data_IF_614934212133
#
_entry.id   IF_614934212133
#
_cell.length_a   1.000
_cell.length_b   1.000
_cell.length_c   1.000
_cell.angle_alpha   90.00
_cell.angle_beta   90.00
_cell.angle_gamma   90.00
#
_symmetry.space_group_name_H-M   'P 1'
#
loop_
_entity.id
_entity.type
_entity.pdbx_description
1 polymer ?
#
# COMPACT_ATOMS: atom_id res chain seq x y z
N UNK A 1 -8.38 46.15 11.57
CA UNK A 1 -9.74 45.69 10.66
C UNK A 1 -9.17 45.57 9.17
N UNK A 2 -9.41 44.18 9.35
CA UNK A 2 -8.96 43.76 7.86
C UNK A 2 -9.74 43.99 6.60
N UNK A 3 -9.61 44.45 5.69
CA UNK A 3 -10.69 44.88 4.33
C UNK A 3 -11.39 43.82 3.60
N UNK A 4 -12.54 44.35 3.58
CA UNK A 4 -13.58 43.14 2.58
C UNK A 4 -12.48 42.62 1.41
N UNK A 5 -12.16 43.21 0.61
CA UNK A 5 -11.08 42.77 -0.42
C UNK A 5 -10.01 41.72 0.02
N UNK A 6 -9.31 42.08 0.89
CA UNK A 6 -8.19 41.01 1.85
C UNK A 6 -8.43 40.04 2.27
N UNK A 7 -9.59 39.85 2.92
CA UNK A 7 -10.28 39.34 3.27
C UNK A 7 -10.88 38.23 2.04
N UNK A 8 -11.46 38.34 1.21
CA UNK A 8 -11.91 37.35 -0.10
C UNK A 8 -10.52 37.02 -1.10
N UNK A 9 -9.39 37.57 -1.10
CA UNK A 9 -8.11 37.21 -1.40
C UNK A 9 -7.68 36.14 -0.03
N UNK A 10 -7.67 36.84 1.17
CA UNK A 10 -7.25 35.19 2.12
C UNK A 10 -8.42 34.17 1.53
N UNK A 11 -9.66 33.80 1.73
CA UNK A 11 -10.35 32.77 1.78
C UNK A 11 -10.04 32.31 0.09
N UNK A 12 -9.80 33.12 -0.67
CA UNK A 12 -9.77 32.02 -2.22
C UNK A 12 -8.34 31.72 -2.22
N UNK A 13 -7.18 32.18 -1.95
CA UNK A 13 -5.79 31.46 -1.18
C UNK A 13 -6.15 30.42 -0.64
N UNK A 14 -6.77 29.86 0.59
CA UNK A 14 -6.86 29.03 1.39
C UNK A 14 -7.78 27.93 1.02
N UNK A 15 -8.99 28.36 -0.11
CA UNK A 15 -9.50 27.28 -0.95
C UNK A 15 -8.88 26.80 -1.93
N UNK A 16 -7.54 27.91 -2.61
CA UNK A 16 -7.12 27.14 -3.74
C UNK A 16 -6.14 25.61 -2.86
N UNK A 17 -5.05 26.16 -1.84
CA UNK A 17 -4.50 25.50 -0.66
C UNK A 17 -5.08 24.11 -0.46
N UNK A 18 -6.85 24.13 -0.26
CA UNK A 18 -7.57 22.90 -0.06
C UNK A 18 -7.17 22.47 -1.03
N UNK A 19 -7.99 22.72 -2.03
CA UNK A 19 -7.88 22.24 -3.63
C UNK A 19 -6.91 21.58 -3.80
N UNK A 20 -5.58 22.17 -3.73
CA UNK A 20 -4.39 21.57 -4.25
C UNK A 20 -3.97 20.18 -3.45
N UNK A 21 -4.44 19.98 -2.32
CA UNK A 21 -3.90 19.34 -1.28
C UNK A 21 -4.76 17.98 -1.74
N UNK A 22 -5.83 18.33 -2.16
CA UNK A 22 -7.12 17.21 -2.25
C UNK A 22 -6.88 16.71 -4.01
N UNK A 23 -6.23 17.31 -4.63
CA UNK A 23 -5.65 16.84 -6.01
C UNK A 23 -4.25 15.71 -5.51
N UNK A 24 -3.21 16.17 -4.98
CA UNK A 24 -2.13 15.80 -4.54
C UNK A 24 -2.11 14.37 -3.98
N UNK A 25 -3.26 14.24 -2.61
CA UNK A 25 -3.04 13.47 -1.93
C UNK A 25 -3.55 12.54 -1.95
N UNK A 26 -4.47 11.91 -2.75
CA UNK A 26 -4.08 10.18 -2.89
C UNK A 26 -3.02 9.82 -3.82
N UNK A 27 -2.85 8.07 -3.25
CA UNK A 27 -1.93 7.63 -3.49
C UNK A 27 -2.27 6.74 -5.11
N UNK A 28 -2.44 7.06 -6.26
CA UNK A 28 -2.73 6.21 -7.48
C UNK A 28 -3.24 5.05 -6.51
N UNK A 29 -3.97 3.72 -7.25
CA UNK A 29 -3.82 2.52 -7.13
C UNK A 29 -2.87 1.78 -8.63
N UNK A 30 -1.71 1.22 -7.83
CA UNK A 30 -0.50 0.42 -8.62
C UNK A 30 -1.05 -0.28 -9.29
N UNK A 31 -1.41 -0.17 -10.52
CA UNK A 31 -1.59 -1.59 -11.34
C UNK A 31 -0.86 -2.68 -12.02
N UNK A 32 -0.33 -3.49 -11.63
CA UNK A 32 0.91 -4.45 -12.24
C UNK A 32 -0.11 -5.11 -13.73
N UNK A 33 0.97 -5.17 -14.49
CA UNK A 33 0.31 -5.75 -15.93
C UNK A 33 0.66 -7.18 -15.57
N UNK A 34 0.19 -7.87 -16.31
CA UNK A 34 0.47 -9.25 -16.61
C UNK A 34 2.12 -9.50 -16.93
N UNK A 35 3.10 -9.13 -16.73
CA UNK A 35 4.68 -9.20 -16.98
C UNK A 35 5.35 -8.90 -16.14
N UNK A 36 6.97 -9.49 -16.37
CA UNK A 36 8.27 -9.21 -15.29
C UNK A 36 8.51 -7.74 -15.17
N UNK A 37 8.48 -7.12 -16.02
CA UNK A 37 9.37 -5.97 -15.34
C UNK A 37 8.33 -4.77 -14.92
N UNK A 38 6.84 -5.17 -14.58
CA UNK A 38 5.75 -4.90 -13.96
C UNK A 38 6.03 -5.35 -12.37
N UNK A 39 5.84 -6.46 -12.43
CA UNK A 39 5.72 -7.46 -11.13
C UNK A 39 6.56 -7.72 -10.57
N UNK A 40 8.27 -7.42 -10.92
CA UNK A 40 9.36 -7.12 -10.08
C UNK A 40 9.48 -5.79 -9.40
N UNK A 41 8.80 -5.10 -9.69
CA UNK A 41 8.17 -3.97 -8.94
C UNK A 41 7.60 -3.45 -7.31
N UNK A 42 7.03 -4.78 -7.11
CA UNK A 42 6.36 -4.95 -5.88
C UNK A 42 7.05 -4.94 -4.96
N UNK A 43 7.23 -4.07 -3.11
CA UNK A 43 7.41 -4.37 -2.53
C UNK A 43 6.84 -5.59 -1.68
N UNK A 44 7.90 -6.05 -0.88
CA UNK A 44 6.93 -6.81 -0.07
C UNK A 44 6.32 -6.08 0.77
N UNK A 45 4.96 -6.54 1.63
CA UNK A 45 3.97 -5.92 2.56
C UNK A 45 4.52 -5.35 3.94
N UNK A 46 4.52 -4.20 4.60
CA UNK A 46 5.37 -4.15 5.58
C UNK A 46 5.05 -4.74 6.77
N UNK A 47 3.89 -5.61 7.26
CA UNK A 47 3.37 -6.48 8.05
C UNK A 47 4.15 -7.78 7.63
N UNK A 48 4.59 -8.26 6.45
CA UNK A 48 5.10 -9.25 6.41
C UNK A 48 6.60 -8.69 6.81
N UNK A 49 7.40 -8.10 6.77
CA UNK A 49 8.81 -7.47 7.16
C UNK A 49 8.76 -7.63 8.43
N UNK A 50 7.59 -7.44 9.48
CA UNK A 50 7.67 -6.83 10.62
C UNK A 50 7.10 -8.52 11.31
N UNK A 51 6.63 -9.38 10.92
CA UNK A 51 6.66 -10.62 11.77
C UNK A 51 7.41 -11.38 12.01
N UNK A 52 8.69 -10.89 11.36
CA UNK A 52 10.31 -11.85 11.81
C UNK A 52 9.82 -13.32 11.49
N UNK A 53 9.12 -13.93 12.08
CA UNK A 53 8.98 -15.46 12.33
C UNK A 53 7.41 -15.72 11.91
N UNK A 54 7.43 -17.10 11.09
CA UNK A 54 6.24 -17.58 10.87
C UNK A 54 6.21 -19.41 10.96
N UNK A 55 5.30 -19.99 11.60
CA UNK A 55 5.11 -21.11 11.57
C UNK A 55 4.08 -22.05 10.34
N UNK A 56 5.11 -22.43 8.99
CA UNK A 56 4.81 -23.47 8.12
C UNK A 56 3.94 -24.78 8.61
N UNK A 57 3.14 -25.56 8.39
CA UNK A 57 2.46 -26.38 8.49
C UNK A 57 2.30 -27.30 7.42
N UNK A 58 3.00 -28.31 7.06
CA UNK A 58 2.93 -29.44 6.08
C UNK A 58 1.77 -30.72 7.08
N UNK A 59 0.19 -30.21 6.37
CA UNK A 59 -0.71 -31.70 6.80
C UNK A 59 -1.69 -31.49 5.75
N UNK A 60 -1.76 -32.98 5.43
CA UNK A 60 -2.54 -33.46 4.02
C UNK A 60 -2.61 -35.11 4.49
N UNK A 61 -3.50 -35.41 3.37
CA UNK A 61 -3.48 -36.74 3.68
C UNK A 61 -2.16 -38.37 3.32
N UNK A 62 -1.03 -37.10 2.77
CA UNK A 62 0.36 -37.69 3.22
C UNK A 62 0.63 -37.76 4.47
N UNK A 63 0.40 -37.29 5.54
CA UNK A 63 0.77 -37.02 6.99
C UNK A 63 0.10 -38.32 7.49
N UNK A 64 -0.74 -39.33 6.91
CA UNK A 64 -1.66 -39.98 7.32
C UNK A 64 -0.50 -41.38 7.39
N UNK A 65 0.23 -41.65 6.26
CA UNK A 65 1.23 -42.83 6.58
C UNK A 65 2.12 -42.56 7.53
N UNK A 66 2.54 -41.42 8.14
CA UNK A 66 3.84 -40.72 8.71
C UNK A 66 4.86 -41.54 8.03
N UNK A 67 5.10 -41.42 6.74
CA UNK A 67 6.27 -42.11 6.39
C UNK A 67 6.82 -41.47 5.53
N UNK A 68 8.25 -41.06 5.55
CA UNK A 68 9.09 -40.67 4.15
C UNK A 68 9.92 -41.87 3.45
N UNK A 69 10.92 -41.35 2.47
CA UNK A 69 11.69 -42.46 1.52
C UNK A 69 12.99 -42.58 2.98
N UNK A 70 13.53 -43.70 1.94
CA UNK A 70 14.52 -44.21 2.62
C UNK A 70 15.57 -43.28 1.83
N UNK A 71 16.91 -42.74 2.12
CA UNK A 71 17.70 -42.27 2.00
C UNK A 71 18.64 -42.80 1.16
#
# INVERSE_FOLDING_TARGET
MIDRKSLHRLILFSLAIACIVTIVGFPADVRYAPNWESLDKRPAPEWFLDAKFGIFIHWGVYSVPSWGAPK
#
